data_IF_913323059131
#
_entry.id   IF_913323059131
#
_cell.length_a   1.000
_cell.length_b   1.000
_cell.length_c   1.000
_cell.angle_alpha   90.00
_cell.angle_beta   90.00
_cell.angle_gamma   90.00
#
_symmetry.space_group_name_H-M   'P 1'
#
loop_
_entity.id
_entity.type
_entity.pdbx_description
1 polymer ?
#
# COMPACT_ATOMS: atom_id res chain seq x y z
N UNK A 1 10.25 16.82 4.68
CA UNK A 1 11.21 16.81 5.76
C UNK A 1 11.06 15.56 6.44
N UNK A 2 11.67 14.67 7.01
CA UNK A 2 11.13 13.15 7.49
C UNK A 2 10.29 13.77 9.28
N UNK A 3 9.49 12.87 9.15
CA UNK A 3 8.74 13.23 9.65
C UNK A 3 8.93 12.61 10.61
N UNK A 4 9.92 13.02 11.91
CA UNK A 4 10.60 12.24 12.97
C UNK A 4 9.91 12.09 14.63
N UNK A 5 8.60 12.67 14.47
CA UNK A 5 7.80 12.90 15.39
C UNK A 5 6.84 12.03 15.67
N UNK A 6 6.52 10.80 14.48
CA UNK A 6 5.83 9.79 14.48
C UNK A 6 6.19 9.05 15.14
N UNK A 7 7.53 8.82 15.32
CA UNK A 7 8.04 7.53 16.25
C UNK A 7 8.18 8.02 17.89
N UNK A 8 7.81 9.27 18.48
CA UNK A 8 8.28 9.59 19.40
C UNK A 8 6.80 9.79 20.44
N UNK A 9 5.72 10.02 19.70
CA UNK A 9 4.14 10.01 20.67
C UNK A 9 3.93 8.46 20.59
N UNK A 10 4.20 7.72 19.73
CA UNK A 10 4.28 6.65 20.03
C UNK A 10 4.58 5.40 21.87
N UNK A 11 5.16 6.83 22.18
CA UNK A 11 5.98 6.67 23.41
C UNK A 11 4.94 6.56 25.13
N UNK A 12 3.62 6.79 25.11
CA UNK A 12 2.79 6.53 25.74
C UNK A 12 1.19 5.70 25.49
N UNK A 13 0.96 5.71 23.80
CA UNK A 13 0.07 4.98 23.42
C UNK A 13 -0.33 3.98 24.02
N UNK A 14 -1.42 3.42 24.43
CA UNK A 14 -2.29 2.64 25.32
C UNK A 14 -1.86 1.18 24.39
N UNK A 15 -1.79 -0.02 25.24
CA UNK A 15 -1.67 -1.46 25.01
C UNK A 15 -3.21 -1.80 23.66
N UNK A 16 -4.10 -1.31 23.96
CA UNK A 16 -5.07 -1.42 22.95
C UNK A 16 -4.96 -1.14 21.65
N UNK A 17 -4.41 0.44 21.75
CA UNK A 17 -4.05 0.98 20.28
C UNK A 17 -3.07 0.14 19.62
N UNK A 18 -1.76 -0.38 20.52
CA UNK A 18 -1.17 -1.04 19.93
C UNK A 18 -1.57 -2.55 19.37
N UNK A 19 -2.54 -3.02 19.63
CA UNK A 19 -3.21 -3.99 19.29
C UNK A 19 -3.89 -4.02 17.91
N UNK A 20 -4.42 -2.73 18.35
CA UNK A 20 -6.06 -2.49 17.59
C UNK A 20 -5.38 -2.48 15.72
N UNK A 21 -4.33 -1.42 16.11
CA UNK A 21 -3.46 -0.68 15.02
C UNK A 21 -2.68 -2.20 13.87
N UNK A 22 -2.17 -3.05 15.02
CA UNK A 22 -1.75 -4.10 14.32
C UNK A 22 -2.83 -5.21 13.89
N UNK A 23 -4.08 -5.11 14.05
CA UNK A 23 -5.45 -5.97 13.66
C UNK A 23 -5.58 -4.84 12.05
N UNK A 24 -6.10 -3.75 12.16
CA UNK A 24 -6.27 -3.02 10.69
C UNK A 24 -4.85 -2.97 9.93
N UNK A 25 -3.55 -3.36 10.31
CA UNK A 25 -2.17 -3.72 9.56
C UNK A 25 -2.24 -4.59 8.77
N UNK A 26 -3.13 -6.14 9.40
CA UNK A 26 -3.43 -7.03 8.89
C UNK A 26 -4.77 -7.41 7.51
N UNK A 27 -5.61 -6.51 8.11
CA UNK A 27 -7.12 -6.02 7.73
C UNK A 27 -6.60 -5.67 5.99
N UNK A 28 -5.19 -4.62 6.24
CA UNK A 28 -4.96 -4.05 5.08
C UNK A 28 -4.03 -4.89 4.02
N UNK A 29 -3.30 -5.35 4.90
CA UNK A 29 -2.38 -6.30 4.20
C UNK A 29 -3.20 -7.47 3.67
N UNK A 30 -4.58 -8.00 4.02
CA UNK A 30 -4.95 -9.08 3.56
C UNK A 30 -6.13 -8.36 2.06
N UNK A 31 -6.14 -6.92 2.16
CA UNK A 31 -6.67 -6.10 1.08
C UNK A 31 -5.84 -6.15 0.07
N UNK A 32 -4.80 -5.88 0.51
CA UNK A 32 -3.66 -5.56 -0.55
C UNK A 32 -3.27 -7.13 -1.36
N UNK A 33 -3.54 -8.08 -0.56
CA UNK A 33 -3.09 -9.65 -1.50
C UNK A 33 -4.35 -9.49 -2.58
N UNK A 34 -5.69 -9.41 -1.61
CA UNK A 34 -6.79 -9.70 -2.73
C UNK A 34 -6.69 -8.69 -4.02
N UNK A 35 -6.22 -7.38 -3.94
CA UNK A 35 -5.91 -6.79 -4.90
C UNK A 35 -4.89 -7.67 -6.13
N UNK A 36 -3.52 -7.58 -5.31
CA UNK A 36 -2.79 -8.48 -6.12
C UNK A 36 -2.54 -9.86 -6.72
N UNK A 37 -3.91 -10.53 -6.02
CA UNK A 37 -4.35 -11.60 -6.78
C UNK A 37 -5.58 -11.60 -7.54
N UNK A 38 -6.76 -10.54 -7.54
CA UNK A 38 -6.90 -10.10 -8.92
C UNK A 38 -6.39 -9.83 -10.35
N UNK A 39 -4.94 -9.04 -9.74
CA UNK A 39 -4.01 -8.62 -11.28
C UNK A 39 -3.62 -9.71 -11.85
N UNK A 40 -2.99 -10.76 -10.54
CA UNK A 40 -2.58 -12.11 -10.92
C UNK A 40 -3.50 -13.25 -11.77
N UNK A 41 -5.04 -12.91 -11.77
CA UNK A 41 -5.92 -13.72 -11.92
C UNK A 41 -5.94 -13.15 -13.89
N UNK A 42 -6.17 -12.11 -13.85
CA UNK A 42 -6.26 -10.97 -14.55
C UNK A 42 -5.04 -11.12 -15.83
N UNK A 43 -3.83 -10.90 -15.28
CA UNK A 43 -2.99 -11.31 -16.37
C UNK A 43 -2.32 -12.45 -16.58
N UNK A 44 -2.84 -13.87 -15.86
CA UNK A 44 -2.89 -14.75 -16.17
C UNK A 44 -3.53 -15.07 -17.36
N UNK A 45 -5.01 -14.40 -17.24
CA UNK A 45 -5.70 -14.44 -18.66
C UNK A 45 -5.69 -13.73 -19.78
N UNK A 46 -5.21 -12.74 -19.35
CA UNK A 46 -4.82 -11.68 -20.74
C UNK A 46 -3.74 -12.10 -21.75
N UNK A 47 -4.05 -11.95 -23.09
CA UNK A 47 -3.02 -11.69 -24.28
C UNK A 47 -1.72 -11.57 -23.69
N UNK A 48 -0.43 -12.25 -24.28
CA UNK A 48 0.75 -11.02 -24.18
C UNK A 48 0.98 -9.49 -24.30
N UNK A 49 0.09 -8.96 -25.18
CA UNK A 49 0.06 -7.41 -25.58
C UNK A 49 -0.93 -6.77 -24.44
N UNK A 50 -1.51 -7.13 -23.56
CA UNK A 50 -2.20 -6.78 -23.17
C UNK A 50 -1.60 -6.59 -20.88
N UNK A 51 -0.86 -7.70 -20.85
CA UNK A 51 -0.15 -8.08 -19.56
C UNK A 51 1.16 -7.28 -19.07
N UNK A 52 1.89 -6.42 -20.13
CA UNK A 52 1.92 -5.06 -20.01
C UNK A 52 0.90 -3.87 -18.68
N UNK A 53 0.46 -3.76 -19.91
CA UNK A 53 -0.75 -2.69 -19.60
C UNK A 53 -1.58 -2.94 -18.60
N UNK A 54 -2.03 -4.33 -17.70
CA UNK A 54 -2.60 -4.20 -16.78
C UNK A 54 -1.47 -4.06 -15.51
N UNK A 55 -0.32 -4.11 -15.97
CA UNK A 55 0.75 -4.05 -14.79
C UNK A 55 1.42 -2.91 -14.42
N UNK A 56 0.58 -1.89 -15.46
CA UNK A 56 1.30 -0.33 -15.66
C UNK A 56 0.13 0.42 -15.52
N UNK A 57 -1.12 0.00 -15.24
CA UNK A 57 -2.17 0.74 -14.72
C UNK A 57 -2.68 0.28 -13.40
N UNK A 58 -2.02 -0.97 -12.54
CA UNK A 58 -1.98 -1.16 -11.58
C UNK A 58 -0.65 -0.58 -10.99
N UNK A 59 0.00 -0.05 -11.22
CA UNK A 59 1.20 1.05 -10.97
C UNK A 59 1.21 1.78 -10.76
N UNK A 60 0.10 2.97 -11.33
CA UNK A 60 -0.20 3.98 -12.45
C UNK A 60 -1.39 4.30 -11.16
N UNK A 61 -2.67 3.13 -10.68
CA UNK A 61 -3.02 3.21 -9.57
C UNK A 61 -2.75 3.19 -8.17
N UNK A 62 -1.65 2.16 -7.77
CA UNK A 62 -0.76 2.20 -6.89
C UNK A 62 0.03 3.91 -6.44
N UNK A 63 0.46 4.67 -7.33
CA UNK A 63 0.68 5.82 -7.39
C UNK A 63 -0.23 6.70 -7.29
N UNK A 64 -1.65 6.25 -7.60
CA UNK A 64 -2.85 7.63 -7.28
C UNK A 64 -3.09 7.12 -6.17
N UNK A 65 -3.27 6.26 -4.96
CA UNK A 65 -3.98 6.20 -3.89
C UNK A 65 -2.22 7.08 -3.25
N UNK A 66 -1.31 6.93 -3.40
CA UNK A 66 -0.56 7.82 -2.61
C UNK A 66 -0.09 9.12 -2.78
N UNK A 67 -1.22 9.74 -3.50
CA UNK A 67 -1.20 11.29 -3.95
C UNK A 67 -2.38 12.28 -3.63
N UNK A 68 -1.95 12.34 -2.64
CA UNK A 68 -2.86 13.38 -1.42
C UNK A 68 -2.35 14.30 -1.24
N UNK A 69 -2.97 14.97 -0.81
CA UNK A 69 -2.14 16.46 0.45
C UNK A 69 -2.30 15.81 1.91
N UNK A 70 -1.48 16.50 2.89
CA UNK A 70 -1.31 15.97 4.24
C UNK A 70 -2.93 16.19 4.91
N UNK A 71 -3.22 15.26 5.13
CA UNK A 71 -5.05 15.24 5.81
C UNK A 71 -5.01 15.65 7.79
N UNK A 72 -5.81 16.19 8.01
CA UNK A 72 -5.76 16.29 9.28
C UNK A 72 -5.85 15.21 10.33
N UNK A 73 -5.29 15.24 11.22
CA UNK A 73 -5.84 14.26 12.39
C UNK A 73 -6.83 14.19 12.91
N UNK A 74 -7.71 12.87 12.74
CA UNK A 74 -9.21 12.98 13.47
C UNK A 74 -9.07 13.83 14.84
N UNK A 75 -10.08 13.91 15.66
CA UNK A 75 -10.68 14.77 16.72
C UNK A 75 -9.69 16.03 16.74
N UNK A 76 -9.17 16.54 16.28
CA UNK A 76 -8.28 18.02 16.25
C UNK A 76 -9.51 19.24 16.06
N UNK A 77 -8.68 20.07 16.17
CA UNK A 77 -9.38 21.56 16.36
C UNK A 77 -9.68 21.57 14.51
N UNK A 78 -8.71 21.37 13.92
CA UNK A 78 -8.74 21.39 12.25
C UNK A 78 -9.32 20.71 11.90
N UNK A 79 -9.58 19.47 11.93
CA UNK A 79 -10.67 18.18 11.81
C UNK A 79 -12.41 19.25 11.61
N UNK A 80 -12.42 19.15 13.19
CA UNK A 80 -13.81 19.68 13.18
C UNK A 80 -14.01 21.23 12.52
N UNK A 81 -13.30 22.34 12.03
CA UNK A 81 -13.46 23.01 11.74
C UNK A 81 -13.18 22.87 10.10
N UNK A 82 -12.91 21.87 9.48
CA UNK A 82 -12.91 21.79 8.18
C UNK A 82 -14.34 20.97 8.03
N UNK A 83 -14.98 19.89 9.16
CA UNK A 83 -16.30 19.30 9.06
C UNK A 83 -17.22 20.76 8.78
N UNK A 84 -17.13 21.69 10.13
CA UNK A 84 -17.88 22.87 9.81
C UNK A 84 -18.03 23.85 8.34
N UNK A 85 -17.01 24.00 7.92
CA UNK A 85 -16.66 25.02 6.76
C UNK A 85 -17.16 24.11 5.37
N UNK A 86 -17.10 22.77 5.41
CA UNK A 86 -16.58 21.81 3.59
C UNK A 86 -18.13 21.21 4.19
N UNK A 87 -18.56 20.65 5.39
CA UNK A 87 -19.64 19.79 5.09
C UNK A 87 -20.73 20.24 6.01
N UNK A 88 -21.07 21.34 6.96
CA UNK A 88 -21.88 21.96 7.34
C UNK A 88 -22.14 23.13 6.64
N UNK A 89 -21.24 23.77 5.43
CA UNK A 89 -21.13 24.82 4.49
C UNK A 89 -21.61 25.80 5.61
N UNK A 90 -20.88 26.16 6.74
CA UNK A 90 -20.62 27.59 7.59
C UNK A 90 -19.35 28.49 7.23
N UNK A 91 -19.24 29.19 7.92
CA UNK A 91 -18.19 30.20 8.08
C UNK A 91 -16.98 29.96 9.32
N UNK A 92 -15.60 29.64 8.45
CA UNK A 92 -14.67 29.12 9.71
C UNK A 92 -14.66 30.04 10.96
N UNK A 93 -14.89 31.32 10.46
CA UNK A 93 -14.62 32.81 11.08
C UNK A 93 -15.92 32.29 12.86
N UNK A 94 -16.83 31.74 12.41
CA UNK A 94 -18.07 30.92 13.33
C UNK A 94 -17.55 30.04 14.08
N UNK A 95 -16.71 28.75 14.17
CA UNK A 95 -16.70 27.94 14.43
C UNK A 95 -16.84 28.08 16.15
N UNK A 96 -17.19 27.29 16.56
CA UNK A 96 -17.75 27.02 18.00
C UNK A 96 -17.91 25.59 18.58
N UNK A 97 -17.20 25.03 19.53
CA UNK A 97 -16.99 23.64 19.49
C UNK A 97 -18.28 23.58 20.33
N UNK A 98 -18.97 24.19 20.66
CA UNK A 98 -20.15 23.82 21.57
C UNK A 98 -21.36 23.57 20.62
N UNK A 99 -21.07 24.97 19.45
CA UNK A 99 -22.43 24.64 18.33
C UNK A 99 -22.49 23.42 17.60
N UNK A 100 -21.18 23.53 17.33
CA UNK A 100 -20.46 21.91 16.53
C UNK A 100 -20.96 20.99 17.18
N UNK A 101 -20.92 20.70 18.88
CA UNK A 101 -21.49 19.48 19.00
C UNK A 101 -22.77 19.35 19.03
N UNK A 102 -23.42 20.18 19.42
CA UNK A 102 -25.25 20.28 19.16
C UNK A 102 -25.90 20.55 17.96
N UNK A 103 -24.91 20.35 16.91
CA UNK A 103 -25.40 20.08 14.92
C UNK A 103 -25.07 18.68 14.51
N UNK A 104 -24.40 18.10 15.85
CA UNK A 104 -23.61 16.91 15.67
C UNK A 104 -24.58 15.55 16.35
N UNK A 105 -25.01 16.32 17.48
CA UNK A 105 -25.64 15.26 18.70
C UNK A 105 -27.68 15.37 17.72
N UNK A 106 -27.44 14.92 16.99
CA UNK A 106 -28.85 14.17 16.09
C UNK A 106 -29.78 13.70 16.88
N UNK A 107 -29.71 12.49 17.81
CA UNK A 107 -31.04 12.33 18.59
C UNK A 107 -30.95 13.39 20.18
N UNK A 108 -30.19 14.08 20.50
CA UNK A 108 -30.00 14.85 21.65
C UNK A 108 -29.75 14.44 22.52
N UNK A 109 -29.09 13.08 22.90
CA UNK A 109 -28.98 12.78 24.18
C UNK A 109 -27.84 13.77 24.67
N UNK A 110 -27.04 14.61 24.22
CA UNK A 110 -25.69 15.19 24.86
C UNK A 110 -24.48 14.02 25.00
N UNK A 111 -24.34 13.53 24.08
CA UNK A 111 -23.04 12.79 23.67
C UNK A 111 -22.85 12.74 21.99
N UNK A 112 -21.99 12.46 21.82
CA UNK A 112 -21.72 11.61 20.57
C UNK A 112 -21.35 10.50 20.51
N UNK A 113 -22.20 9.53 19.91
CA UNK A 113 -21.72 8.51 19.47
C UNK A 113 -21.13 8.03 18.20
N UNK A 114 -20.93 6.17 17.79
CA UNK A 114 -19.85 5.97 16.95
C UNK A 114 -20.53 6.27 16.09
N UNK A 115 -21.88 6.46 15.34
CA UNK A 115 -22.39 6.85 14.44
C UNK A 115 -22.30 8.52 13.77
N UNK A 116 -22.36 9.08 14.45
CA UNK A 116 -21.97 10.23 15.15
C UNK A 116 -20.91 10.94 14.68
N UNK A 117 -19.71 10.16 15.15
CA UNK A 117 -18.86 10.11 15.25
C UNK A 117 -18.01 10.40 13.82
N UNK A 118 -18.44 8.62 12.94
CA UNK A 118 -18.35 8.22 11.79
C UNK A 118 -18.60 9.30 10.75
N UNK A 119 -19.81 9.70 11.17
CA UNK A 119 -20.33 11.13 10.17
C UNK A 119 -19.19 12.29 10.03
N UNK A 120 -18.26 12.79 11.05
CA UNK A 120 -17.54 13.48 10.53
C UNK A 120 -16.21 13.02 9.98
N UNK A 121 -16.51 12.23 9.75
CA UNK A 121 -14.71 11.54 9.14
C UNK A 121 -14.63 11.57 7.81
N UNK A 122 -16.27 11.29 7.32
CA UNK A 122 -16.61 11.19 5.81
C UNK A 122 -15.47 12.23 4.97
N UNK A 123 -15.35 13.77 5.55
CA UNK A 123 -14.81 14.80 4.89
C UNK A 123 -13.35 14.38 4.74
N UNK A 124 -13.03 13.82 5.87
CA UNK A 124 -11.24 13.16 5.70
C UNK A 124 -11.16 11.72 5.30
N UNK A 125 -12.04 10.96 4.68
CA UNK A 125 -11.99 9.81 4.05
C UNK A 125 -12.22 9.82 2.30
N UNK A 126 -13.14 11.37 2.17
CA UNK A 126 -13.24 11.47 0.77
C UNK A 126 -12.04 12.51 0.48
N UNK A 127 -10.94 13.37 0.94
CA UNK A 127 -9.69 13.27 0.70
C UNK A 127 -8.85 12.52 -0.02
N UNK A 128 -9.43 11.12 1.02
CA UNK A 128 -7.74 9.56 0.02
C UNK A 128 -8.10 9.15 -1.12
N UNK A 129 -7.51 9.43 -1.79
CA UNK A 129 -7.83 8.79 -2.92
C UNK A 129 -7.97 6.80 -3.13
N UNK A 130 -7.63 6.68 -2.00
CA UNK A 130 -7.76 5.30 -1.64
C UNK A 130 -8.93 4.71 -1.24
N UNK A 131 -9.91 5.64 -0.79
CA UNK A 131 -11.18 5.18 -0.14
C UNK A 131 -12.00 6.41 0.13
N UNK A 132 -12.12 6.85 -1.29
CA UNK A 132 -13.02 8.40 -1.44
C UNK A 132 -14.65 7.24 -2.17
N UNK A 133 -15.42 7.66 -1.72
CA UNK A 133 -16.85 7.14 -1.80
C UNK A 133 -16.93 6.60 -3.10
N UNK A 134 -17.00 4.97 -2.83
CA UNK A 134 -17.59 4.11 -4.28
C UNK A 134 -16.16 3.74 -4.61
N UNK A 135 -14.77 4.12 -4.09
CA UNK A 135 -13.71 3.20 -4.59
C UNK A 135 -13.48 1.89 -4.24
N UNK A 136 -13.33 1.96 -2.58
CA UNK A 136 -12.99 0.84 -1.96
C UNK A 136 -13.64 1.22 -0.37
N UNK A 137 -14.55 0.22 -0.26
CA UNK A 137 -15.54 0.28 0.94
C UNK A 137 -15.32 -0.76 2.12
N UNK A 138 -14.39 -1.66 1.70
CA UNK A 138 -13.39 -2.89 2.40
C UNK A 138 -12.84 -1.58 3.07
N UNK A 139 -11.63 -1.20 2.63
CA UNK A 139 -10.74 -0.04 2.89
C UNK A 139 -11.33 1.61 3.67
N UNK A 140 -12.27 1.42 3.43
CA UNK A 140 -12.72 2.94 3.91
C UNK A 140 -13.71 2.51 5.17
N UNK A 141 -14.15 1.57 5.43
CA UNK A 141 -14.59 1.22 6.31
C UNK A 141 -13.78 0.97 7.74
N UNK A 142 -12.42 0.05 7.25
CA UNK A 142 -11.45 -0.09 7.70
C UNK A 142 -11.00 1.80 8.30
N UNK A 143 -10.63 2.26 7.46
CA UNK A 143 -9.80 3.86 7.72
C UNK A 143 -10.84 4.26 8.55
N UNK A 144 -12.49 4.21 8.61
CA UNK A 144 -13.24 5.28 9.15
C UNK A 144 -13.08 4.69 10.75
N UNK A 145 -12.95 2.83 10.97
CA UNK A 145 -12.97 2.66 12.27
C UNK A 145 -11.55 3.12 13.05
N UNK A 146 -10.73 2.52 11.90
CA UNK A 146 -9.02 3.29 12.63
C UNK A 146 -9.21 5.04 13.28
N UNK A 147 -9.82 5.84 12.68
CA UNK A 147 -9.93 6.90 12.56
C UNK A 147 -10.93 7.36 14.34
N UNK A 148 -12.05 6.60 14.29
CA UNK A 148 -12.98 6.26 15.54
C UNK A 148 -12.29 6.19 16.61
N UNK A 149 -11.35 4.55 16.81
CA UNK A 149 -10.56 4.11 17.26
C UNK A 149 -8.89 4.69 18.31
N UNK A 150 -8.65 5.60 17.32
CA UNK A 150 -7.84 6.79 17.38
C UNK A 150 -8.42 7.90 18.13
N UNK A 151 -9.50 8.17 17.88
CA UNK A 151 -10.30 9.43 18.71
C UNK A 151 -10.79 8.74 20.18
N UNK A 152 -11.79 7.93 19.81
CA UNK A 152 -12.01 7.62 21.48
C UNK A 152 -11.16 6.96 22.47
N UNK A 153 -9.74 6.37 21.81
CA UNK A 153 -8.84 5.99 22.56
C UNK A 153 -8.16 7.34 23.30
N UNK A 154 -8.02 8.78 22.61
CA UNK A 154 -7.99 10.21 23.02
C UNK A 154 -8.30 10.80 23.67
N UNK A 155 -10.08 11.31 23.49
CA UNK A 155 -10.58 11.76 24.21
C UNK A 155 -12.05 11.08 25.02
N UNK A 156 -12.31 9.93 24.81
CA UNK A 156 -13.28 9.39 25.86
C UNK A 156 -12.42 9.03 26.88
N UNK A 157 -12.71 9.80 28.04
CA UNK A 157 -11.74 9.48 29.56
C UNK A 157 -12.55 8.22 29.98
N UNK A 158 -13.63 8.35 30.11
CA UNK A 158 -14.62 7.37 30.97
C UNK A 158 -14.60 5.55 30.77
N UNK A 159 -14.58 5.42 29.14
CA UNK A 159 -14.57 4.63 28.77
C UNK A 159 -15.80 3.89 28.55
N UNK A 160 -16.76 4.43 28.48
CA UNK A 160 -18.01 4.46 27.69
C UNK A 160 -18.68 4.24 26.59
N UNK A 161 -17.05 4.85 25.15
CA UNK A 161 -17.83 4.92 24.02
C UNK A 161 -18.24 5.54 23.13
N UNK A 162 -18.42 6.79 24.11
CA UNK A 162 -19.46 8.05 23.58
C UNK A 162 -18.39 8.95 24.23
N UNK A 163 -18.43 10.55 23.51
CA UNK A 163 -17.73 11.75 23.89
C UNK A 163 -19.03 12.54 24.70
N UNK A 164 -18.26 13.13 25.97
CA UNK A 164 -19.32 14.06 26.32
C UNK A 164 -18.70 15.29 25.80
N UNK A 165 -20.13 16.45 25.88
CA UNK A 165 -19.16 17.79 25.65
C UNK A 165 -18.32 18.27 26.48
N UNK A 166 -17.91 17.71 27.37
CA UNK A 166 -16.74 18.20 28.26
C UNK A 166 -15.70 17.30 27.77
N UNK A 167 -15.43 16.31 27.35
CA UNK A 167 -14.45 15.14 26.85
C UNK A 167 -14.20 15.95 25.34
N UNK A 168 -15.29 16.64 24.70
CA UNK A 168 -15.08 17.01 23.09
C UNK A 168 -14.39 18.02 23.16
N UNK A 169 -14.51 19.05 24.52
CA UNK A 169 -13.41 20.21 24.69
C UNK A 169 -12.59 20.34 25.08
N UNK A 170 -11.44 19.13 26.06
CA UNK A 170 -10.51 18.89 25.54
C UNK A 170 -9.61 18.64 24.69
N UNK A 171 -9.17 19.20 23.98
CA UNK A 171 -8.75 19.03 22.39
C UNK A 171 -7.41 19.66 22.50
N UNK A 172 -6.06 19.11 22.45
CA UNK A 172 -5.19 19.21 21.82
C UNK A 172 -5.33 20.25 20.22
N UNK A 173 -4.39 21.45 20.59
CA UNK A 173 -4.57 22.56 19.40
C UNK A 173 -3.40 21.50 18.41
N UNK A 174 -3.03 20.85 18.33
CA UNK A 174 -1.39 19.77 18.14
C UNK A 174 -2.26 19.04 16.95
N UNK A 175 -1.67 19.12 15.03
CA UNK A 175 -2.29 18.37 14.63
C UNK A 175 -0.96 17.87 13.52
N UNK A 176 -0.98 16.45 14.11
CA UNK A 176 0.51 15.78 13.37
C UNK A 176 0.47 15.26 12.33
N UNK A 177 -0.79 15.64 11.56
CA UNK A 177 -1.69 15.10 10.56
C UNK A 177 -1.58 13.40 10.36
N UNK A 178 -2.88 13.04 9.72
CA UNK A 178 -3.27 11.92 9.83
C UNK A 178 -2.47 10.88 8.61
N UNK A 179 -1.42 9.96 9.49
CA UNK A 179 -0.71 9.11 8.12
C UNK A 179 -1.75 7.84 7.76
N UNK A 180 -2.17 7.62 6.56
CA UNK A 180 -3.54 7.06 6.16
C UNK A 180 -2.42 5.22 6.26
N UNK A 181 -2.99 4.16 6.29
CA UNK A 181 -3.05 2.98 5.91
C UNK A 181 -1.72 2.50 4.87
N UNK A 182 -1.85 3.20 3.65
CA UNK A 182 -1.83 3.23 3.05
C UNK A 182 -0.36 3.46 2.35
N UNK A 183 0.04 4.52 3.35
CA UNK A 183 0.92 5.56 3.17
C UNK A 183 1.95 4.63 4.13
N UNK A 184 1.80 3.98 4.87
CA UNK A 184 2.34 3.52 6.02
C UNK A 184 3.16 2.16 5.69
N UNK A 185 2.56 1.67 4.54
CA UNK A 185 3.38 0.13 4.06
C UNK A 185 4.09 0.85 2.57
N UNK A 186 5.53 1.08 2.85
CA UNK A 186 6.59 0.96 1.73
C UNK A 186 6.25 -0.19 0.99
N UNK A 187 5.37 -0.49 -0.23
CA UNK A 187 5.15 -1.68 -1.34
C UNK A 187 6.88 -1.25 -2.05
N UNK A 188 6.73 -2.79 -2.39
CA UNK A 188 8.01 -2.97 -3.76
C UNK A 188 8.10 -2.52 -4.98
N UNK A 189 8.32 -1.43 -5.92
CA UNK A 189 8.24 -1.35 -6.59
C UNK A 189 8.10 -2.71 -7.87
N UNK A 190 7.27 -2.14 -8.84
CA UNK A 190 6.78 -3.56 -9.43
C UNK A 190 7.77 -3.44 -10.97
N UNK A 191 9.31 -3.23 -10.54
CA UNK A 191 9.90 -3.01 -11.73
C UNK A 191 10.84 -4.23 -12.36
N UNK A 192 10.47 -4.39 -13.28
CA UNK A 192 11.09 -5.02 -14.53
C UNK A 192 11.12 -6.54 -14.36
N UNK A 193 10.60 -7.52 -13.26
CA UNK A 193 10.59 -8.36 -13.59
C UNK A 193 9.04 -9.30 -13.30
N UNK A 194 8.27 -8.77 -14.99
CA UNK A 194 6.97 -8.54 -15.02
C UNK A 194 6.10 -10.28 -15.19
N UNK A 195 6.99 -10.94 -14.42
CA UNK A 195 6.50 -12.80 -14.90
C UNK A 195 5.26 -12.73 -13.65
N UNK A 196 4.44 -14.11 -14.14
CA UNK A 196 3.31 -14.76 -13.56
C UNK A 196 4.12 -15.40 -11.73
N UNK A 197 5.59 -15.63 -11.90
CA UNK A 197 5.94 -16.34 -10.49
C UNK A 197 6.45 -14.80 -9.77
N UNK A 198 6.78 -13.86 -10.28
CA UNK A 198 6.88 -12.73 -9.29
C UNK A 198 5.19 -12.13 -8.82
N UNK A 199 4.79 -12.33 -9.30
CA UNK A 199 2.99 -11.92 -8.71
C UNK A 199 2.48 -13.13 -7.74
N UNK A 200 2.51 -14.19 -7.86
CA UNK A 200 2.60 -15.03 -7.14
C UNK A 200 3.57 -14.69 -5.77
N UNK A 201 5.04 -14.35 -6.18
CA UNK A 201 6.30 -14.11 -4.21
C UNK A 201 4.91 -12.79 -3.93
N UNK A 202 4.76 -11.77 -4.64
CA UNK A 202 4.03 -10.84 -4.40
C UNK A 202 2.64 -11.13 -2.86
N UNK A 203 1.69 -11.56 -4.27
CA UNK A 203 0.90 -11.71 -3.00
C UNK A 203 0.90 -12.66 -1.99
N UNK A 204 2.16 -14.17 -2.18
CA UNK A 204 2.73 -14.58 -1.56
C UNK A 204 3.19 -14.00 -0.18
N UNK A 205 4.18 -12.93 -0.09
CA UNK A 205 4.83 -12.00 0.48
C UNK A 205 3.87 -11.24 1.93
N UNK A 206 2.72 -10.62 1.34
CA UNK A 206 1.46 -9.99 1.66
C UNK A 206 0.85 -10.92 2.65
N UNK A 207 0.53 -12.19 2.40
CA UNK A 207 0.21 -13.42 2.87
C UNK A 207 0.65 -14.12 4.25
N UNK A 208 2.24 -14.08 3.69
CA UNK A 208 3.02 -15.52 4.54
C UNK A 208 3.71 -14.62 5.48
N UNK A 209 4.16 -13.51 5.60
CA UNK A 209 5.06 -12.98 6.44
C UNK A 209 4.23 -12.84 8.09
N UNK A 210 3.37 -12.59 8.34
CA UNK A 210 2.57 -12.50 9.47
C UNK A 210 1.46 -13.20 9.67
N UNK A 211 1.37 -14.24 10.43
CA UNK A 211 0.65 -15.09 11.06
C UNK A 211 -0.09 -14.64 12.24
N UNK A 212 -1.83 -14.06 11.96
CA UNK A 212 -2.74 -13.25 12.58
C UNK A 212 -3.50 -14.50 12.42
N UNK A 213 -4.34 -14.55 11.19
CA UNK A 213 -5.60 -15.39 11.17
C UNK A 213 -5.15 -16.21 9.79
N UNK A 214 -6.32 -17.50 9.40
CA UNK A 214 -6.10 -18.01 8.60
C UNK A 214 -7.13 -17.46 6.94
N UNK A 215 -5.90 -16.64 6.88
CA UNK A 215 -6.29 -16.31 5.05
C UNK A 215 -7.15 -17.12 4.46
N UNK A 216 -8.24 -16.49 4.00
CA UNK A 216 -9.62 -17.42 3.46
C UNK A 216 -9.33 -18.17 2.13
N UNK A 217 -10.33 -19.38 2.95
CA UNK A 217 -9.23 -20.67 2.62
C UNK A 217 -9.37 -20.93 0.66
N UNK A 218 -10.32 -20.02 0.29
CA UNK A 218 -10.70 -19.72 -1.24
C UNK A 218 -9.49 -19.56 -1.90
N UNK A 219 -8.59 -18.36 -0.99
CA UNK A 219 -7.21 -17.52 -1.75
C UNK A 219 -6.06 -18.62 -1.64
N UNK A 220 -6.11 -19.14 -0.91
CA UNK A 220 -5.20 -20.22 -0.71
C UNK A 220 -5.27 -21.28 -1.10
N UNK A 221 -6.34 -22.29 -1.87
CA UNK A 221 -7.06 -23.21 -2.30
C UNK A 221 -6.45 -22.53 -3.73
N UNK A 222 -7.10 -21.48 -4.65
CA UNK A 222 -6.60 -21.18 -5.93
C UNK A 222 -5.44 -20.71 -6.04
N UNK A 223 -4.51 -19.91 -5.17
CA UNK A 223 -2.89 -20.15 -5.10
C UNK A 223 -2.17 -21.16 -5.63
N UNK A 224 -2.80 -22.14 -4.66
CA UNK A 224 -1.75 -23.58 -4.81
C UNK A 224 -2.54 -24.56 -5.78
N UNK A 225 -3.37 -24.44 -6.65
CA UNK A 225 -4.23 -24.92 -8.04
C UNK A 225 -3.31 -24.01 -8.82
N UNK A 226 -2.98 -22.49 -8.96
CA UNK A 226 -1.96 -21.60 -9.68
C UNK A 226 -0.80 -21.65 -9.80
N UNK A 227 -0.22 -22.20 -8.49
CA UNK A 227 0.97 -22.57 -8.25
C UNK A 227 1.37 -23.85 -9.38
N UNK A 228 0.40 -25.41 -8.89
CA UNK A 228 0.64 -26.28 -9.72
C UNK A 228 0.52 -26.26 -11.61
N UNK A 229 -0.10 -24.88 -11.99
CA UNK A 229 -0.27 -24.82 -13.42
C UNK A 229 0.77 -23.80 -14.03
N UNK A 230 1.65 -23.32 -12.55
CA UNK A 230 2.83 -22.54 -13.06
C UNK A 230 4.43 -23.25 -13.34
N UNK A 231 4.25 -24.22 -12.39
CA UNK A 231 5.31 -25.10 -12.99
C UNK A 231 4.76 -25.69 -14.34
N UNK A 232 6.13 -24.76 -15.22
CA UNK A 232 6.28 -25.27 -16.95
C UNK A 232 6.83 -26.46 -16.87
N UNK A 233 6.39 -27.32 -18.26
CA UNK A 233 6.54 -29.12 -18.41
C UNK A 233 7.88 -28.25 -19.07
N UNK A 234 9.06 -28.83 -18.91
CA UNK A 234 10.06 -28.27 -19.12
C UNK A 234 10.33 -28.32 -20.82
N UNK A 235 10.76 -27.27 -21.23
CA UNK A 235 10.49 -27.27 -23.10
C UNK A 235 11.65 -28.41 -23.58
N UNK A 236 11.40 -29.77 -24.17
CA UNK A 236 12.40 -30.15 -24.06
C UNK A 236 13.81 -29.30 -25.61
N UNK A 237 14.89 -29.74 -24.79
CA UNK A 237 16.12 -29.22 -25.25
C UNK A 237 16.30 -29.80 -26.64
N UNK A 238 15.57 -29.39 -27.91
CA UNK A 238 16.09 -29.52 -28.83
C UNK A 238 17.11 -29.10 -29.59
N UNK A 239 18.25 -30.70 -29.07
CA UNK A 239 19.58 -30.36 -29.52
C UNK A 239 19.96 -30.29 -31.11
N UNK A 240 20.58 -29.06 -31.82
CA UNK A 240 20.98 -28.71 -32.83
C UNK A 240 21.27 -30.14 -33.04
N UNK A 241 20.82 -30.16 -34.83
CA UNK A 241 20.98 -31.64 -35.72
C UNK A 241 22.59 -31.95 -35.72
N UNK A 242 22.77 -33.16 -35.06
CA UNK A 242 24.52 -33.94 -34.80
C UNK A 242 24.98 -34.19 -36.47
N UNK A 243 26.00 -33.48 -36.94
CA UNK A 243 26.62 -33.64 -37.71
C UNK A 243 27.73 -34.83 -37.59
N UNK A 244 27.75 -36.12 -38.33
CA UNK A 244 28.20 -37.13 -38.00
C UNK A 244 29.91 -36.91 -38.56
N UNK A 245 30.60 -37.20 -38.22
CA UNK A 245 31.94 -36.82 -38.61
C UNK A 245 32.71 -37.89 -38.05
N UNK A 246 32.71 -39.13 -38.25
CA UNK A 246 33.71 -40.44 -37.76
C UNK A 246 35.05 -40.23 -38.19
N UNK A 247 35.64 -41.19 -37.75
CA UNK A 247 36.94 -41.13 -38.63
C UNK A 247 37.98 -40.12 -38.73
N UNK A 248 39.29 -40.66 -37.66
CA UNK A 248 40.03 -39.91 -38.03
C UNK A 248 41.48 -40.97 -38.03
N UNK A 249 42.42 -41.00 -39.33
CA UNK A 249 43.99 -41.92 -39.47
C UNK A 249 45.31 -40.53 -40.13
N UNK A 250 46.03 -41.11 -39.15
CA UNK A 250 47.25 -39.89 -39.39
C UNK A 250 48.65 -39.46 -40.65
N UNK A 251 48.95 -38.14 -40.71
CA UNK A 251 49.91 -38.12 -41.21
C UNK A 251 49.93 -37.33 -42.48
N UNK A 252 50.53 -36.26 -43.08
CA UNK A 252 52.10 -35.76 -42.89
C UNK A 252 52.32 -34.65 -42.47
N UNK A 253 53.34 -34.69 -42.04
CA UNK A 253 54.30 -33.76 -41.85
C UNK A 253 54.41 -32.43 -42.80
N UNK A 254 54.61 -30.76 -42.71
CA UNK A 254 55.34 -30.22 -43.27
C UNK A 254 55.73 -28.54 -42.92
N UNK A 255 56.89 -27.80 -42.49
CA UNK A 255 56.64 -26.76 -41.80
C UNK A 255 57.11 -25.84 -42.28
N UNK A 256 56.90 -24.13 -41.27
CA UNK A 256 56.20 -22.87 -41.41
C UNK A 256 57.44 -21.95 -42.46
N UNK A 257 56.92 -20.08 -42.39
CA UNK A 257 57.88 -19.98 -41.67
C UNK A 257 57.64 -18.40 -41.05
N UNK A 258 57.49 -17.93 -39.83
CA UNK A 258 57.89 -16.99 -39.46
C UNK A 258 57.48 -15.42 -39.92
N UNK A 259 56.96 -14.83 -38.60
CA UNK A 259 57.88 -13.54 -38.33
C UNK A 259 57.57 -12.15 -39.00
N UNK A 260 56.91 -11.37 -38.84
CA UNK A 260 57.10 -9.93 -38.99
C UNK A 260 56.45 -9.32 -37.14
N UNK A 261 57.21 -8.29 -37.03
CA UNK A 261 56.82 -7.35 -35.70
C UNK A 261 58.06 -5.82 -36.09
N UNK A 262 57.61 -4.89 -35.94
CA UNK A 262 57.05 -3.66 -35.08
C UNK A 262 55.83 -2.89 -35.13
N UNK A 263 55.77 -1.86 -35.11
CA UNK A 263 56.02 -0.76 -33.95
C UNK A 263 55.02 0.03 -33.74
N UNK A 264 55.85 0.41 -32.35
CA UNK A 264 55.40 1.40 -31.46
C UNK A 264 55.38 3.17 -31.62
N UNK A 265 54.21 3.69 -31.78
CA UNK A 265 54.18 5.04 -30.58
C UNK A 265 52.68 5.82 -30.89
N UNK A 266 52.33 6.68 -30.36
CA UNK A 266 53.08 7.81 -29.34
C UNK A 266 52.60 8.77 -29.21
N UNK A 267 51.64 8.94 -28.04
CA UNK A 267 51.37 10.50 -27.60
C UNK A 267 50.51 11.93 -29.13
N UNK A 268 49.96 12.56 -28.35
CA UNK A 268 49.19 13.50 -27.14
C UNK A 268 48.24 14.54 -27.80
N UNK A 269 47.45 14.71 -26.19
CA UNK A 269 46.91 15.95 -26.02
C UNK A 269 47.18 17.36 -27.20
N UNK A 270 46.05 18.22 -27.48
CA UNK A 270 45.20 19.21 -26.49
C UNK A 270 44.31 20.20 -26.72
N UNK A 271 43.54 20.56 -25.74
CA UNK A 271 43.06 22.06 -25.45
C UNK A 271 43.03 22.96 -26.84
N UNK A 272 41.64 23.20 -27.35
CA UNK A 272 40.96 24.44 -26.74
C UNK A 272 39.76 24.40 -25.93
#
# INVERSE_FOLDING_TARGET
MFCVAYLSLLWLASPQLKLDLKEDYQKYREHLAKLQFKLLKEHKLAKPEYRQMLLEKFNEELNRIHRHAPISEPGTDAHFRKVWHDGDQLDEDTYDPTLFFQAHDYDNNARLDAHELDTTFENLLDELPAVKSGEDMELRELERTRMRNHVLNRLDENKDGLLSLDEFRVRDPIDDGWMPLQDQQQLPPLEGKTNDSYLLDLVRKNLLEHPGEPISEEIMHDLTGMQANVQEKPVPFQAPPHVDAGHAAPATTTQPPSTIQPTVATEAQAHA
#
